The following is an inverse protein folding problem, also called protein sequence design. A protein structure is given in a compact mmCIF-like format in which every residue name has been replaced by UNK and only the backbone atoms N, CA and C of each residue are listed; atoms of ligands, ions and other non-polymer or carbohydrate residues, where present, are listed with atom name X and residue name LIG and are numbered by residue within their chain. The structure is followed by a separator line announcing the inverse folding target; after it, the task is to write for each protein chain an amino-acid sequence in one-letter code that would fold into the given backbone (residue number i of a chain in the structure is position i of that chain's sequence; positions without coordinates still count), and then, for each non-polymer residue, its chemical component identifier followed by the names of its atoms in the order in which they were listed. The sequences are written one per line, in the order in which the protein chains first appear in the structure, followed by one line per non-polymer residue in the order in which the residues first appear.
data_IF_527748130664
#
_entry.id   IF_527748130664
#
_cell.length_a   1.000
_cell.length_b   1.000
_cell.length_c   1.000
_cell.angle_alpha   90.00
_cell.angle_beta   90.00
_cell.angle_gamma   90.00
#
_symmetry.space_group_name_H-M   'P 1'
#
loop_
_entity.id
_entity.type
_entity.pdbx_description
1 polymer ?
#
# COMPACT_ATOMS: atom_id res chain seq x y z
N UNK A 1 39.88 -10.76 14.65
CA UNK A 1 38.92 -11.63 14.39
C UNK A 1 37.97 -9.84 14.83
N UNK A 2 37.33 -9.53 13.30
CA UNK A 2 36.20 -8.29 13.64
C UNK A 2 35.33 -9.08 13.52
N UNK A 3 34.55 -9.02 14.76
CA UNK A 3 32.69 -9.66 14.50
C UNK A 3 32.15 -8.30 14.17
N UNK A 4 31.43 -8.64 12.57
CA UNK A 4 30.82 -7.16 12.22
C UNK A 4 29.35 -7.47 13.38
N UNK A 5 28.92 -6.58 13.76
CA UNK A 5 27.80 -6.10 14.45
C UNK A 5 26.78 -6.55 13.32
N UNK A 6 25.74 -7.35 13.94
CA UNK A 6 24.65 -7.73 12.90
C UNK A 6 24.04 -6.45 12.56
N UNK A 7 23.80 -6.18 11.10
CA UNK A 7 22.35 -4.74 10.77
C UNK A 7 21.54 -5.35 11.08
N UNK A 8 21.08 -4.47 12.04
CA UNK A 8 19.67 -4.37 13.10
C UNK A 8 18.68 -3.78 11.74
N UNK A 9 18.26 -4.59 11.35
CA UNK A 9 16.87 -3.87 10.48
C UNK A 9 15.97 -3.51 11.16
N UNK A 10 15.88 -1.99 11.19
CA UNK A 10 14.73 -1.26 12.05
C UNK A 10 13.92 -1.23 11.54
N UNK A 11 12.78 -1.29 12.41
CA UNK A 11 11.11 -1.47 12.15
C UNK A 11 10.68 -0.54 10.59
N UNK A 12 10.06 -0.70 10.14
CA UNK A 12 9.16 -0.09 9.23
C UNK A 12 8.24 0.33 10.42
N UNK A 13 8.34 1.87 10.05
CA UNK A 13 7.07 2.80 11.13
C UNK A 13 6.60 3.55 10.37
N UNK A 14 5.38 2.95 9.93
CA UNK A 14 4.02 3.68 9.29
C UNK A 14 3.20 4.79 10.39
N UNK A 15 3.03 5.83 9.59
CA UNK A 15 1.88 7.11 10.91
C UNK A 15 0.12 5.90 10.76
N UNK A 16 -0.34 5.74 11.48
CA UNK A 16 -1.82 5.48 11.26
C UNK A 16 -2.90 6.27 12.26
N UNK A 17 -4.10 6.41 11.89
CA UNK A 17 -4.74 7.32 12.48
C UNK A 17 -4.73 7.56 14.05
N UNK A 18 -4.39 6.43 14.58
CA UNK A 18 -4.53 6.48 16.27
C UNK A 18 -3.41 5.95 17.30
N UNK A 19 -2.20 6.01 15.57
CA UNK A 19 -0.66 5.59 16.82
C UNK A 19 0.12 5.44 14.87
N UNK A 20 1.41 4.82 15.83
CA UNK A 20 2.55 3.82 14.98
C UNK A 20 2.46 2.30 14.86
N UNK A 21 2.07 1.92 13.58
CA UNK A 21 2.29 0.87 13.44
C UNK A 21 4.00 0.23 12.84
N UNK A 22 4.47 -0.73 13.51
CA UNK A 22 6.09 -1.30 13.66
C UNK A 22 5.80 -2.41 12.66
N UNK A 23 6.48 -2.57 11.53
CA UNK A 23 6.42 -3.66 10.12
C UNK A 23 7.76 -4.27 10.30
N UNK A 24 8.01 -5.30 10.77
CA UNK A 24 9.16 -6.30 10.61
C UNK A 24 9.16 -5.91 9.24
N UNK A 25 10.53 -5.07 9.04
CA UNK A 25 11.13 -5.59 7.39
C UNK A 25 11.06 -6.95 6.39
N UNK A 26 11.24 -8.24 7.33
CA UNK A 26 10.90 -9.61 7.24
C UNK A 26 9.12 -9.91 6.81
N UNK A 27 8.22 -9.25 7.68
CA UNK A 27 7.16 -9.60 7.04
C UNK A 27 6.57 -8.08 5.90
N UNK A 28 7.34 -7.37 6.04
CA UNK A 28 6.94 -6.02 4.94
C UNK A 28 6.05 -6.62 3.56
N UNK A 29 6.82 -8.27 2.56
CA UNK A 29 5.78 -8.48 1.75
C UNK A 29 4.66 -8.91 2.09
N UNK A 30 4.39 -9.75 3.23
CA UNK A 30 3.37 -10.34 3.51
C UNK A 30 2.23 -9.18 3.98
N UNK A 31 3.08 -8.02 4.38
CA UNK A 31 2.08 -7.20 4.91
C UNK A 31 1.60 -6.08 3.87
N UNK A 32 2.50 -5.99 2.62
CA UNK A 32 1.95 -5.44 1.28
C UNK A 32 1.16 -6.12 0.60
N UNK A 33 0.94 -7.43 0.49
CA UNK A 33 0.20 -8.42 -0.18
C UNK A 33 -1.03 -8.31 0.92
N UNK A 34 -1.01 -8.47 2.17
CA UNK A 34 -2.62 -8.19 2.80
C UNK A 34 -2.99 -6.94 2.96
N UNK A 35 -2.11 -5.87 2.51
CA UNK A 35 -2.76 -4.63 2.24
C UNK A 35 -3.73 -4.42 0.67
N UNK A 36 -3.14 -4.65 0.30
CA UNK A 36 -2.91 -4.99 -1.61
C UNK A 36 -4.43 -5.40 -1.96
N UNK A 37 -4.60 -6.62 -1.15
CA UNK A 37 -6.34 -7.61 -1.15
C UNK A 37 -7.15 -6.68 -0.56
N UNK A 38 -6.87 -6.10 0.79
CA UNK A 38 -8.09 -5.32 1.42
C UNK A 38 -8.10 -3.94 0.49
N UNK A 39 -6.70 -3.55 0.11
CA UNK A 39 -7.74 -1.90 -0.71
C UNK A 39 -8.10 -2.73 -2.19
N UNK A 40 -8.14 -3.40 -2.56
CA UNK A 40 -8.47 -4.29 -3.63
C UNK A 40 -10.12 -4.40 -3.61
N UNK A 41 -10.19 -5.42 -2.37
CA UNK A 41 -11.53 -5.58 -2.15
C UNK A 41 -12.42 -4.63 -1.98
N UNK A 42 -12.16 -3.69 -0.95
CA UNK A 42 -12.66 -2.01 -0.64
C UNK A 42 -13.06 -1.41 -2.02
N UNK A 43 -11.98 -1.28 -2.69
CA UNK A 43 -12.62 -0.72 -3.61
C UNK A 43 -13.00 -1.11 -4.80
N UNK A 44 -12.97 -2.57 -5.27
CA UNK A 44 -14.45 -3.47 -6.03
C UNK A 44 -15.88 -3.02 -5.56
N UNK A 45 -16.00 -3.67 -4.20
CA UNK A 45 -17.19 -3.07 -3.46
C UNK A 45 -17.59 -1.48 -3.75
N UNK A 46 -16.96 -0.61 -3.23
CA UNK A 46 -17.41 0.94 -3.65
C UNK A 46 -17.87 1.30 -5.61
N UNK A 47 -16.77 0.46 -6.08
CA UNK A 47 -16.99 0.90 -7.62
C UNK A 47 -17.93 -0.28 -8.42
N UNK A 48 -18.80 -1.05 -7.52
CA UNK A 48 -19.84 -1.97 -8.04
C UNK A 48 -21.28 -1.03 -7.86
N UNK A 49 -21.82 0.15 -7.44
CA UNK A 49 -22.62 0.78 -7.79
C UNK A 49 -22.90 1.45 -8.68
N UNK A 50 -24.31 1.61 -9.39
CA UNK A 50 -24.83 1.84 -10.51
C UNK A 50 -24.71 3.89 -10.91
N UNK A 51 -24.31 4.17 -9.34
CA UNK A 51 -23.71 5.61 -9.58
C UNK A 51 -22.62 5.45 -9.19
N UNK A 52 -21.30 4.93 -9.54
CA UNK A 52 -20.06 4.29 -8.98
C UNK A 52 -19.10 6.12 -9.63
N UNK A 53 -18.69 7.18 -9.83
CA UNK A 53 -17.80 8.06 -10.03
C UNK A 53 -16.26 7.04 -10.83
N UNK A 54 -16.29 7.95 -12.24
CA UNK A 54 -15.32 7.19 -12.88
C UNK A 54 -13.92 7.24 -12.23
N UNK A 55 -13.26 8.20 -11.61
CA UNK A 55 -12.76 8.19 -10.26
C UNK A 55 -12.47 6.90 -9.63
N UNK A 56 -13.24 6.54 -8.66
CA UNK A 56 -13.62 5.11 -8.15
C UNK A 56 -13.60 4.17 -8.93
N UNK A 57 -13.75 3.94 -10.12
CA UNK A 57 -13.37 2.75 -11.34
C UNK A 57 -11.96 2.79 -11.85
N UNK A 58 -11.15 4.16 -11.71
CA UNK A 58 -9.91 3.80 -11.94
C UNK A 58 -8.86 3.85 -10.81
N UNK A 59 -9.41 4.19 -9.56
CA UNK A 59 -9.20 3.49 -8.22
C UNK A 59 -8.67 1.79 -8.31
N UNK A 60 -10.27 1.41 -8.70
CA UNK A 60 -10.09 -0.33 -8.49
C UNK A 60 -9.71 -0.65 -9.38
N UNK A 61 -9.30 -0.34 -10.81
CA UNK A 61 -8.87 -0.87 -11.67
C UNK A 61 -7.30 -1.15 -11.60
N UNK A 62 -6.10 0.44 -10.96
CA UNK A 62 -4.97 0.54 -10.32
C UNK A 62 -4.90 -0.44 -9.42
N UNK A 63 -6.14 -0.72 -8.37
CA UNK A 63 -5.72 -1.61 -7.24
C UNK A 63 -6.19 -3.28 -8.00
N UNK A 64 -6.43 -3.69 -9.11
CA UNK A 64 -6.65 -4.91 -9.86
C UNK A 64 -4.94 -4.95 -10.21
N UNK A 65 -4.71 -4.57 -10.86
CA UNK A 65 -3.37 -4.12 -11.22
C UNK A 65 -2.48 -4.46 -10.27
N UNK A 66 -2.46 -4.21 -8.83
CA UNK A 66 -1.54 -4.18 -7.84
C UNK A 66 -1.60 -5.46 -7.32
N UNK A 67 -2.94 -6.42 -7.54
CA UNK A 67 -3.18 -7.67 -7.43
C UNK A 67 -2.13 -8.52 -8.36
N UNK A 68 -2.04 -7.79 -9.45
CA UNK A 68 -1.08 -8.81 -10.17
C UNK A 68 0.05 -8.94 -10.17
N UNK A 69 0.88 -7.56 -10.09
CA UNK A 69 2.17 -7.15 -9.67
C UNK A 69 2.65 -7.48 -8.27
N UNK A 70 1.98 -7.63 -6.99
CA UNK A 70 1.85 -8.25 -6.23
C UNK A 70 2.93 -9.55 -5.99
N UNK A 71 2.45 -10.56 -6.83
CA UNK A 71 2.80 -11.53 -6.86
C UNK A 71 4.74 -11.67 -6.91
N UNK A 72 5.21 -10.66 -7.48
CA UNK A 72 6.79 -10.28 -8.00
C UNK A 72 7.16 -9.04 -6.83
N UNK A 73 6.77 -8.78 -6.05
CA UNK A 73 6.73 -7.73 -4.61
C UNK A 73 8.52 -8.32 -4.04
N UNK A 74 8.76 -9.56 -3.99
CA UNK A 74 10.37 -10.05 -4.12
C UNK A 74 11.52 -9.75 -5.02
N UNK A 75 10.91 -8.75 -6.18
CA UNK A 75 11.97 -8.61 -6.72
C UNK A 75 11.62 -7.44 -7.07
N UNK A 76 12.81 -6.66 -7.41
CA UNK A 76 13.50 -4.81 -7.34
C UNK A 76 12.32 -4.33 -8.29
N UNK A 77 11.56 -4.90 -9.30
CA UNK A 77 11.26 -3.80 -10.60
C UNK A 77 9.78 -4.46 -9.83
N UNK A 78 9.35 -5.71 -9.52
CA UNK A 78 7.98 -5.38 -9.07
C UNK A 78 7.45 -4.57 -7.88
N UNK A 79 8.41 -4.71 -6.76
CA UNK A 79 8.40 -3.66 -5.44
C UNK A 79 8.35 -2.26 -6.14
N UNK A 80 9.19 -1.83 -7.23
CA UNK A 80 9.15 -0.47 -7.97
C UNK A 80 7.64 -0.25 -8.05
N UNK A 81 6.88 -0.95 -9.40
CA UNK A 81 5.93 -1.01 -10.36
C UNK A 81 4.63 -0.94 -8.86
N UNK A 82 4.69 -1.94 -7.95
CA UNK A 82 3.87 -2.03 -6.80
C UNK A 82 3.20 -0.31 -5.96
N UNK A 83 5.13 -0.09 -5.96
CA UNK A 83 4.64 1.02 -5.55
C UNK A 83 4.33 2.29 -5.95
N UNK A 84 4.42 2.07 -7.10
CA UNK A 84 4.42 3.31 -8.34
C UNK A 84 2.24 3.47 -8.25
N UNK A 85 1.91 2.19 -8.50
CA UNK A 85 0.98 1.78 -8.19
C UNK A 85 -0.15 1.93 -7.30
N UNK A 86 0.61 2.02 -6.29
CA UNK A 86 0.05 2.28 -4.50
C UNK A 86 -0.04 3.96 -4.56
N UNK A 87 1.03 4.44 -5.38
CA UNK A 87 1.01 6.21 -5.23
C UNK A 87 0.03 6.58 -6.12
N UNK A 88 -0.09 6.29 -6.98
CA UNK A 88 -1.03 6.84 -7.91
C UNK A 88 -2.48 6.68 -7.57
N UNK A 89 -2.91 5.10 -6.74
CA UNK A 89 -4.26 4.61 -6.21
C UNK A 89 -4.51 6.11 -5.22
N UNK A 90 -3.41 6.49 -4.16
CA UNK A 90 -3.57 7.01 -2.95
C UNK A 90 -3.86 8.44 -3.55
N UNK A 91 -3.56 9.10 -4.89
CA UNK A 91 -3.47 10.22 -5.70
C UNK A 91 -4.91 10.54 -6.11
N UNK A 92 -5.36 9.34 -6.79
CA UNK A 92 -6.46 9.43 -6.97
C UNK A 92 -7.82 9.26 -5.99
N UNK A 93 -7.58 8.52 -4.46
CA UNK A 93 -8.46 8.77 -3.70
C UNK A 93 -8.66 10.13 -3.10
N UNK A 94 -7.67 10.68 -2.67
CA UNK A 94 -7.42 12.07 -2.25
C UNK A 94 -7.96 13.02 -3.07
N UNK A 95 -7.71 13.16 -4.65
CA UNK A 95 -8.07 14.13 -5.37
C UNK A 95 -10.66 13.87 -5.15
N UNK A 96 -10.66 12.66 -5.18
CA UNK A 96 -12.13 12.24 -5.48
C UNK A 96 -12.63 13.03 -3.74
N UNK A 97 -13.67 13.91 -4.25
CA UNK A 97 -14.41 14.21 -3.52
C UNK A 97 -15.94 13.59 -3.16
N UNK A 98 -16.31 13.31 -2.19
CA UNK A 98 -18.06 12.39 -2.53
C UNK A 98 -18.58 13.06 -2.17
N UNK A 99 -19.66 13.63 -3.23
CA UNK A 99 -20.84 14.63 -3.33
C UNK A 99 -21.74 14.33 -2.03
N UNK A 100 -21.64 13.47 -0.97
CA UNK A 100 -22.63 13.58 0.07
C UNK A 100 -21.75 13.67 1.81
N UNK A 101 -20.80 14.60 1.22
CA UNK A 101 -19.82 14.68 2.26
C UNK A 101 -18.77 13.61 2.59
N UNK A 102 -18.36 13.07 4.38
CA UNK A 102 -17.32 12.94 4.27
C UNK A 102 -17.15 11.08 4.21
N UNK A 103 -16.72 9.96 3.22
CA UNK A 103 -17.35 9.07 3.20
C UNK A 103 -16.14 7.72 4.60
N UNK A 104 -16.28 7.03 5.23
CA UNK A 104 -15.60 6.22 5.88
C UNK A 104 -15.06 5.11 5.10
N UNK A 105 -15.23 4.82 4.09
CA UNK A 105 -14.91 3.97 2.86
C UNK A 105 -14.01 4.54 2.13
N UNK A 106 -14.06 5.71 2.08
CA UNK A 106 -12.93 6.57 0.92
C UNK A 106 -11.70 6.64 2.16
N UNK A 107 -11.91 7.61 3.03
CA UNK A 107 -10.90 7.36 4.08
C UNK A 107 -10.45 6.28 4.19
N UNK A 108 -10.88 5.09 4.96
CA UNK A 108 -10.26 3.56 4.64
C UNK A 108 -9.53 3.12 3.43
N UNK A 109 -10.06 3.26 2.37
CA UNK A 109 -9.49 3.28 1.13
C UNK A 109 -7.71 3.92 0.84
N UNK A 110 -8.02 5.02 1.40
CA UNK A 110 -7.07 6.28 1.39
C UNK A 110 -5.86 5.43 2.88
N UNK A 111 -5.85 5.36 3.74
CA UNK A 111 -5.60 4.73 4.55
C UNK A 111 -4.88 3.29 3.87
N UNK A 112 -5.83 2.79 3.93
CA UNK A 112 -4.67 1.37 3.06
C UNK A 112 -3.88 1.74 2.42
N UNK A 113 -3.98 2.63 1.32
CA UNK A 113 -3.24 3.15 0.27
C UNK A 113 -1.83 3.67 0.90
N UNK A 114 -1.76 4.33 1.24
CA UNK A 114 -0.94 5.10 2.30
C UNK A 114 -0.58 4.53 3.10
N UNK A 115 -0.47 3.19 3.77
CA UNK A 115 0.05 2.54 4.68
C UNK A 115 0.87 1.43 3.62
N UNK A 116 0.12 0.98 2.56
CA UNK A 116 0.72 0.00 1.44
C UNK A 116 1.72 0.85 0.42
N UNK A 117 2.23 1.94 0.50
CA UNK A 117 3.05 3.08 -0.11
C UNK A 117 4.30 3.48 1.40
N UNK A 118 3.85 3.22 2.66
CA UNK A 118 4.96 3.38 3.38
C UNK A 118 5.63 2.02 3.59
N UNK A 119 4.86 0.71 2.89
CA UNK A 119 5.46 -0.18 3.68
C UNK A 119 6.25 -0.25 2.50
N UNK A 120 6.24 -0.31 1.34
CA UNK A 120 7.21 -0.60 0.20
C UNK A 120 8.16 0.26 0.19
N UNK A 121 8.32 1.61 0.77
CA UNK A 121 8.99 2.78 0.68
C UNK A 121 10.04 2.54 1.74
N UNK A 122 9.30 1.67 2.52
CA UNK A 122 10.33 1.70 3.96
C UNK A 122 11.05 0.36 4.01
N UNK A 123 10.69 -0.53 3.15
CA UNK A 123 11.20 -2.09 3.33
C UNK A 123 13.02 -1.77 2.46
N UNK A 124 13.49 -0.83 1.88
CA UNK A 124 14.51 -1.58 1.33
C UNK A 124 15.92 -1.28 2.06
N UNK A 125 15.95 -0.94 3.46
CA UNK A 125 17.22 -0.76 4.16
C UNK A 125 17.39 -2.50 4.93
N UNK A 126 16.72 -3.47 4.72
CA UNK A 126 17.24 -4.37 5.11
C UNK A 126 17.70 -5.97 4.65
N UNK A 127 18.35 -5.72 3.33
CA UNK A 127 18.81 -6.54 2.60
C UNK A 127 19.93 -6.56 1.70
N UNK A 128 20.63 -5.37 2.35
CA UNK A 128 21.89 -5.29 1.90
C UNK A 128 23.17 -5.30 2.76
N UNK A 129 23.35 -6.82 2.40
CA UNK A 129 25.09 -6.83 3.01
C UNK A 129 25.84 -6.94 1.64
N UNK A 130 26.40 -5.71 1.27
CA UNK A 130 27.51 -5.77 0.27
C UNK A 130 28.29 -6.73 0.24
#
# INVERSE_FOLDING_TARGET
MNARAPIECQSIVLRTPYGSMHIDPAEADDHAIMRVRQLSGLLALMSDSDSTDDMLRLAAKLSAEMGNVVSQIRSIEGSVELGQLARQTAQILLAFQPTEGPSHMLWLAQQLADELVGTIAGAPACGVAS
#
